data_IF_331544347007
#
_entry.id   IF_331544347007
#
_cell.length_a   1.000
_cell.length_b   1.000
_cell.length_c   1.000
_cell.angle_alpha   90.00
_cell.angle_beta   90.00
_cell.angle_gamma   90.00
#
_symmetry.space_group_name_H-M   'P 1'
#
loop_
_entity.id
_entity.type
_entity.pdbx_description
1 polymer ?
#
# COMPACT_ATOMS: atom_id res chain seq x y z
N UNK A 1 14.36 2.62 35.80
CA UNK A 1 13.59 1.31 35.04
C UNK A 1 12.07 1.56 34.25
N UNK A 2 12.20 2.85 33.81
CA UNK A 2 11.14 3.48 33.06
C UNK A 2 12.10 3.75 31.64
N UNK A 3 13.30 3.77 31.82
CA UNK A 3 13.81 4.07 30.35
C UNK A 3 14.02 2.39 29.76
N UNK A 4 14.75 1.95 30.59
CA UNK A 4 15.08 -0.10 30.42
C UNK A 4 13.78 -0.82 29.92
N UNK A 5 12.36 -0.47 30.32
CA UNK A 5 11.33 -0.79 29.52
C UNK A 5 10.92 -0.19 28.25
N UNK A 6 11.21 1.04 28.20
CA UNK A 6 11.04 1.58 26.64
C UNK A 6 12.03 1.30 26.11
N UNK A 7 13.48 0.76 26.51
CA UNK A 7 14.45 0.29 25.35
C UNK A 7 14.09 -0.88 25.06
N UNK A 8 13.40 -1.86 26.11
CA UNK A 8 13.51 -3.52 25.33
C UNK A 8 11.61 -3.56 25.18
N UNK A 9 10.93 -2.70 25.10
CA UNK A 9 9.61 -2.30 23.91
C UNK A 9 9.96 -1.96 22.60
N UNK A 10 10.79 -0.94 22.76
CA UNK A 10 11.58 -0.91 21.17
C UNK A 10 11.90 -1.91 20.33
N UNK A 11 13.22 -2.53 21.23
CA UNK A 11 13.58 -3.93 21.34
C UNK A 11 13.08 -4.84 20.15
N UNK A 12 11.50 -5.22 21.14
CA UNK A 12 10.91 -6.22 21.17
C UNK A 12 9.85 -6.10 19.57
N UNK A 13 9.58 -4.39 19.66
CA UNK A 13 8.88 -4.29 18.54
C UNK A 13 9.69 -4.40 17.13
N UNK A 14 11.07 -4.00 16.99
CA UNK A 14 11.81 -4.23 16.19
C UNK A 14 11.99 -5.97 15.75
N UNK A 15 11.83 -6.70 16.70
CA UNK A 15 12.09 -7.97 16.07
C UNK A 15 10.75 -8.80 15.78
N UNK A 16 10.00 -8.31 17.03
CA UNK A 16 8.35 -8.80 15.79
C UNK A 16 7.89 -8.23 14.55
N UNK A 17 8.64 -6.71 14.01
CA UNK A 17 8.07 -6.44 12.84
C UNK A 17 9.28 -7.03 11.63
N UNK A 18 10.88 -7.34 12.48
CA UNK A 18 11.57 -8.51 11.49
C UNK A 18 10.98 -9.95 11.16
N UNK A 19 10.50 -10.38 12.04
CA UNK A 19 9.86 -11.30 12.33
C UNK A 19 8.03 -11.74 11.18
N UNK A 20 7.44 -10.92 11.22
CA UNK A 20 6.35 -10.46 10.28
C UNK A 20 7.34 -10.29 8.87
N UNK A 21 7.73 -9.55 8.81
CA UNK A 21 8.47 -9.57 7.27
C UNK A 21 9.23 -10.72 7.07
N UNK A 22 9.83 -11.29 7.82
CA UNK A 22 10.77 -12.26 7.57
C UNK A 22 9.81 -13.54 6.75
N UNK A 23 8.56 -13.96 7.87
CA UNK A 23 7.60 -15.10 7.47
C UNK A 23 6.75 -14.08 6.08
N UNK A 24 6.42 -13.66 6.01
CA UNK A 24 6.04 -12.46 4.57
C UNK A 24 6.65 -12.90 3.30
N UNK A 25 8.73 -12.82 3.77
CA UNK A 25 9.18 -12.41 2.64
C UNK A 25 9.76 -14.30 2.32
N UNK A 26 9.82 -15.22 3.43
CA UNK A 26 9.55 -16.55 2.94
C UNK A 26 7.78 -17.24 2.29
N UNK A 27 7.00 -16.84 2.82
CA UNK A 27 6.31 -17.18 2.13
C UNK A 27 5.33 -17.06 0.49
N UNK A 28 6.78 -15.62 0.13
CA UNK A 28 6.46 -14.85 -1.50
C UNK A 28 7.56 -15.85 -2.41
N UNK A 29 8.49 -16.16 -1.99
CA UNK A 29 9.64 -16.63 -2.46
C UNK A 29 9.57 -18.58 -2.96
N UNK A 30 8.63 -18.77 -2.29
CA UNK A 30 8.64 -20.43 -2.37
C UNK A 30 7.85 -20.93 -3.36
N UNK A 31 7.23 -20.50 -4.38
CA UNK A 31 6.39 -21.07 -5.56
C UNK A 31 6.90 -20.69 -7.30
N UNK A 32 7.12 -19.78 -7.60
CA UNK A 32 7.58 -19.17 -8.96
C UNK A 32 8.09 -17.99 -9.20
N UNK A 33 9.16 -17.77 -10.06
CA UNK A 33 10.35 -16.43 -10.09
C UNK A 33 8.82 -15.79 -10.58
N UNK A 34 9.13 -14.35 -9.85
CA UNK A 34 8.47 -13.31 -9.96
C UNK A 34 8.64 -12.54 -11.38
N UNK A 35 9.85 -12.86 -11.62
CA UNK A 35 10.17 -11.76 -12.56
C UNK A 35 10.28 -12.77 -13.85
N UNK A 36 10.17 -13.83 -13.89
CA UNK A 36 9.31 -14.99 -15.32
C UNK A 36 7.99 -15.06 -15.81
N UNK A 37 7.18 -14.76 -14.07
CA UNK A 37 5.49 -14.70 -13.99
C UNK A 37 5.15 -13.50 -14.86
N UNK A 38 5.76 -12.53 -14.78
CA UNK A 38 5.43 -11.32 -15.01
C UNK A 38 6.30 -10.95 -16.60
N UNK A 39 6.72 -11.71 -16.88
CA UNK A 39 7.42 -11.44 -18.64
C UNK A 39 6.55 -12.27 -19.35
N UNK A 40 6.17 -13.27 -18.92
CA UNK A 40 5.45 -14.36 -19.70
C UNK A 40 4.08 -13.37 -19.91
N UNK A 41 3.23 -12.82 -18.52
CA UNK A 41 2.25 -12.12 -18.42
C UNK A 41 2.08 -11.24 -20.04
N UNK A 42 3.54 -9.86 -19.19
CA UNK A 42 3.36 -8.81 -20.29
C UNK A 42 3.30 -9.58 -21.71
N UNK A 43 4.61 -10.73 -22.33
CA UNK A 43 4.29 -10.95 -23.79
C UNK A 43 2.92 -11.28 -24.01
N UNK A 44 1.83 -12.45 -23.21
CA UNK A 44 0.77 -12.70 -23.72
C UNK A 44 -0.28 -11.45 -23.62
N UNK A 45 -0.13 -10.23 -22.71
CA UNK A 45 -0.76 -9.11 -22.96
C UNK A 45 -0.81 -8.22 -24.30
N UNK A 46 0.65 -8.38 -24.57
CA UNK A 46 1.29 -7.75 -26.23
C UNK A 46 0.69 -8.33 -27.27
N UNK A 47 0.41 -9.97 -27.55
CA UNK A 47 -0.28 -10.38 -28.46
C UNK A 47 -1.95 -10.44 -28.11
N UNK A 48 -2.45 -9.94 -26.69
CA UNK A 48 -4.23 -10.10 -26.87
C UNK A 48 -4.10 -9.39 -28.16
N UNK A 49 -5.74 -9.62 -29.07
CA UNK A 49 -5.98 -9.10 -29.88
C UNK A 49 -7.09 -8.56 -29.71
N UNK A 50 -7.55 -8.02 -28.32
CA UNK A 50 -8.44 -7.00 -27.82
C UNK A 50 -8.83 -6.11 -27.71
N UNK A 51 -9.96 -5.10 -27.48
CA UNK A 51 -9.58 -4.14 -26.86
C UNK A 51 -8.28 -3.06 -26.61
N UNK A 52 -7.81 -2.09 -26.64
CA UNK A 52 -6.39 -1.25 -26.61
C UNK A 52 -6.98 -1.20 -25.29
N UNK A 53 -7.82 -0.72 -24.73
CA UNK A 53 -9.07 -0.29 -23.52
C UNK A 53 -8.18 -1.35 -22.36
N UNK A 54 -8.76 -2.76 -22.61
CA UNK A 54 -8.65 -3.79 -21.73
C UNK A 54 -7.29 -4.02 -21.81
N UNK A 55 -6.25 -4.07 -22.64
CA UNK A 55 -4.59 -4.27 -22.62
C UNK A 55 -3.81 -3.19 -21.76
N UNK A 56 -4.42 -1.97 -22.10
CA UNK A 56 -3.84 -1.25 -21.34
C UNK A 56 -4.23 -1.10 -19.62
N UNK A 57 -5.40 -1.62 -19.13
CA UNK A 57 -5.73 -2.14 -17.82
C UNK A 57 -4.84 -3.39 -17.21
N UNK A 58 -4.66 -4.40 -18.20
CA UNK A 58 -4.04 -5.45 -17.67
C UNK A 58 -2.63 -4.93 -17.71
N UNK A 59 -1.73 -4.03 -18.66
CA UNK A 59 -0.67 -4.17 -18.38
C UNK A 59 0.01 -2.70 -16.96
N UNK A 60 -1.29 -2.21 -16.68
CA UNK A 60 -0.86 -1.33 -15.71
C UNK A 60 -1.13 -2.10 -14.22
N UNK A 61 -1.99 -2.96 -14.65
CA UNK A 61 -2.31 -4.35 -13.26
C UNK A 61 -0.60 -5.29 -12.74
N UNK A 62 -0.07 -5.56 -14.31
CA UNK A 62 1.18 -6.31 -14.45
C UNK A 62 2.24 -4.92 -13.49
N UNK A 63 2.08 -3.98 -13.88
CA UNK A 63 2.87 -2.98 -13.71
C UNK A 63 2.76 -2.82 -11.84
N UNK A 64 1.60 -2.95 -11.88
CA UNK A 64 1.28 -2.85 -10.01
C UNK A 64 1.76 -3.59 -9.66
N UNK A 65 1.55 -5.08 -10.06
CA UNK A 65 1.88 -6.53 -9.27
C UNK A 65 3.06 -6.43 -9.14
N UNK A 66 3.93 -6.07 -10.50
CA UNK A 66 5.92 -6.24 -10.57
C UNK A 66 6.11 -4.99 -9.11
N UNK A 67 6.05 -3.80 -9.03
CA UNK A 67 6.01 -2.91 -7.87
C UNK A 67 5.51 -3.53 -6.36
N UNK A 68 4.24 -3.78 -6.45
CA UNK A 68 4.09 -4.54 -4.87
C UNK A 68 5.13 -5.32 -4.53
N UNK A 69 5.83 -6.38 -5.48
CA UNK A 69 6.24 -7.26 -5.32
C UNK A 69 8.30 -6.78 -4.85
N UNK A 70 8.71 -5.42 -5.35
CA UNK A 70 9.55 -5.21 -5.07
C UNK A 70 9.46 -4.10 -4.11
N UNK A 71 8.11 -3.39 -4.02
CA UNK A 71 8.40 -2.77 -2.81
C UNK A 71 8.61 -4.02 -1.41
N UNK A 72 7.52 -5.47 -1.26
CA UNK A 72 7.60 -6.05 -0.14
C UNK A 72 9.47 -6.64 0.19
N UNK A 73 9.84 -6.54 -0.89
CA UNK A 73 11.43 -7.14 -0.70
C UNK A 73 12.11 -6.21 0.11
N UNK A 74 11.61 -4.99 0.08
CA UNK A 74 12.37 -3.78 1.16
C UNK A 74 12.02 -3.84 2.30
N UNK A 75 13.09 -3.48 3.32
CA UNK A 75 12.33 -3.45 4.62
C UNK A 75 12.25 -1.62 4.97
N UNK A 76 12.50 -0.96 4.32
CA UNK A 76 12.57 0.85 3.68
C UNK A 76 12.62 1.24 2.68
N UNK A 77 11.46 2.05 2.45
CA UNK A 77 11.15 3.21 1.00
C UNK A 77 11.23 3.99 1.44
N UNK A 78 11.08 5.28 0.03
CA UNK A 78 11.34 6.73 0.52
C UNK A 78 9.77 6.57 0.52
N UNK A 79 9.23 7.76 1.23
CA UNK A 79 7.78 8.57 1.51
C UNK A 79 6.71 8.42 -0.29
N UNK A 80 7.96 8.96 -1.09
CA UNK A 80 7.49 9.03 -2.27
C UNK A 80 7.05 8.13 -2.98
N UNK A 81 8.02 7.12 -2.91
CA UNK A 81 8.00 5.49 -3.83
C UNK A 81 6.40 5.05 -3.28
N UNK A 82 6.28 4.87 -1.68
CA UNK A 82 5.08 4.65 -1.29
C UNK A 82 4.17 5.28 -0.96
N UNK A 83 3.93 6.57 -1.07
CA UNK A 83 2.74 7.27 -1.81
C UNK A 83 2.76 6.95 -3.34
N UNK A 84 3.38 7.13 -4.61
CA UNK A 84 3.20 6.77 -5.72
C UNK A 84 2.78 5.44 -5.70
N UNK A 85 2.95 4.14 -5.06
CA UNK A 85 2.40 3.48 -5.48
C UNK A 85 1.10 2.89 -4.36
N UNK A 86 0.93 3.68 -3.59
CA UNK A 86 -0.51 3.80 -3.17
C UNK A 86 -1.52 4.78 -4.00
N UNK A 87 -0.88 5.49 -4.52
CA UNK A 87 -1.63 6.24 -6.27
C UNK A 87 -2.14 5.57 -7.23
N UNK A 88 -1.21 4.42 -7.09
CA UNK A 88 -1.78 3.53 -8.70
C UNK A 88 -2.54 2.49 -8.30
N UNK A 89 -2.33 2.20 -6.37
CA UNK A 89 -3.38 1.32 -6.17
C UNK A 89 -4.91 1.89 -6.60
N UNK A 90 -4.86 3.07 -5.75
CA UNK A 90 -6.30 4.00 -5.78
C UNK A 90 -6.84 3.61 -7.76
N UNK A 91 -6.02 4.22 -8.16
CA UNK A 91 -6.23 4.23 -9.68
C UNK A 91 -7.04 2.84 -10.35
N UNK A 92 -6.12 1.82 -9.91
CA UNK A 92 -6.90 0.63 -10.06
C UNK A 92 -7.55 0.26 -9.63
N UNK A 93 -8.41 0.36 -7.82
CA UNK A 93 -9.15 0.22 -7.30
C UNK A 93 -10.67 0.75 -7.77
N UNK A 94 -10.50 2.52 -8.52
CA UNK A 94 -11.54 3.44 -8.30
C UNK A 94 -11.95 3.25 -9.48
N UNK A 95 -11.63 2.48 -11.14
CA UNK A 95 -12.67 1.63 -12.00
C UNK A 95 -13.38 0.60 -11.01
N UNK A 96 -12.79 -0.32 -10.02
CA UNK A 96 -13.71 -1.13 -9.66
C UNK A 96 -14.52 -0.77 -8.94
N UNK A 97 -14.34 0.20 -7.68
CA UNK A 97 -15.63 0.80 -6.71
C UNK A 97 -17.06 1.87 -7.53
N UNK A 98 -16.28 2.28 -8.77
CA UNK A 98 -17.19 2.77 -9.56
C UNK A 98 -17.47 4.51 -9.01
N UNK A 99 -18.79 4.74 -9.86
CA UNK A 99 -19.25 6.30 -9.39
C UNK A 99 -19.68 6.61 -8.07
N UNK A 100 -19.03 7.86 -7.63
CA UNK A 100 -19.17 8.68 -6.18
C UNK A 100 -17.78 8.29 -5.36
N UNK A 101 -16.46 7.54 -5.76
CA UNK A 101 -14.98 7.29 -5.49
C UNK A 101 -14.39 8.55 -5.63
N UNK A 102 -14.40 9.11 -4.12
CA UNK A 102 -12.92 10.22 -4.25
C UNK A 102 -12.18 9.84 -3.50
N UNK A 103 -10.59 9.72 -4.15
CA UNK A 103 -9.20 9.94 -3.06
C UNK A 103 -8.62 10.86 -3.48
N UNK A 104 -7.84 11.66 -1.95
CA UNK A 104 -6.86 12.20 -1.54
C UNK A 104 -5.55 11.92 -1.01
N UNK A 105 -4.35 12.08 -2.07
CA UNK A 105 -2.93 11.97 -1.20
C UNK A 105 -2.50 13.36 -1.23
N UNK A 106 -2.40 14.11 0.24
CA UNK A 106 -2.44 15.29 0.39
C UNK A 106 -0.50 15.39 1.61
N UNK A 107 0.30 15.78 0.80
CA UNK A 107 1.59 16.23 1.82
C UNK A 107 1.56 17.55 2.01
N UNK A 108 1.97 17.66 3.24
CA UNK A 108 2.68 19.05 3.56
C UNK A 108 3.48 19.79 2.97
N UNK A 109 3.17 20.95 2.98
CA UNK A 109 4.28 21.85 2.08
C UNK A 109 5.70 21.92 2.94
N UNK A 110 6.49 21.55 1.96
CA UNK A 110 8.14 21.95 2.71
C UNK A 110 8.59 20.14 3.18
N UNK A 111 8.47 19.40 3.18
CA UNK A 111 8.06 18.03 3.16
C UNK A 111 8.90 17.30 1.94
N UNK A 112 10.27 16.92 2.37
CA UNK A 112 10.53 16.03 0.74
C UNK A 112 10.55 14.76 1.24
N UNK A 113 9.57 14.51 0.62
CA UNK A 113 9.36 12.63 0.48
C UNK A 113 9.75 12.14 -0.02
N UNK A 114 10.93 12.91 -0.85
CA UNK A 114 12.33 11.42 -1.61
C UNK A 114 13.09 11.01 -0.47
N UNK A 115 12.94 11.75 0.49
CA UNK A 115 14.40 11.56 1.59
C UNK A 115 13.88 10.98 2.79
N UNK A 116 12.55 11.21 3.07
CA UNK A 116 11.94 10.47 4.20
C UNK A 116 11.95 9.33 3.82
N UNK A 117 12.43 8.43 4.68
CA UNK A 117 12.65 6.92 5.05
C UNK A 117 11.60 6.26 5.47
N UNK A 118 10.57 4.98 5.29
CA UNK A 118 9.68 4.51 6.14
C UNK A 118 9.24 3.21 5.95
N UNK A 119 9.04 2.47 6.83
CA UNK A 119 9.01 0.87 6.87
C UNK A 119 7.84 0.95 5.11
N UNK A 120 8.60 -0.10 4.53
CA UNK A 120 8.37 -0.57 2.98
C UNK A 120 6.48 -1.29 3.62
N UNK A 121 5.46 -0.54 3.17
CA UNK A 121 4.44 -1.25 3.18
C UNK A 121 2.99 -0.54 4.12
N UNK A 122 3.76 0.53 4.81
CA UNK A 122 3.25 1.08 5.98
C UNK A 122 1.73 1.90 5.48
N UNK A 123 1.99 2.63 4.40
CA UNK A 123 0.90 3.38 3.95
C UNK A 123 0.19 2.63 3.23
N UNK A 124 0.64 1.79 2.52
CA UNK A 124 -0.55 0.57 1.38
C UNK A 124 -1.55 -0.56 2.37
N UNK A 125 -0.64 -1.13 3.22
CA UNK A 125 -1.74 -1.88 4.07
C UNK A 125 -3.20 -0.75 4.63
N UNK A 126 -2.97 0.34 5.24
CA UNK A 126 -4.10 0.57 5.99
C UNK A 126 -5.21 1.32 4.90
N UNK A 127 -4.56 1.90 3.42
CA UNK A 127 -5.27 1.41 2.64
C UNK A 127 -5.75 0.80 1.28
N UNK A 128 -5.33 -0.35 1.70
CA UNK A 128 -5.93 -1.39 0.67
C UNK A 128 -6.91 -2.10 1.74
N UNK A 129 -6.94 -1.86 3.15
CA UNK A 129 -8.02 -1.81 4.22
C UNK A 129 -9.03 -0.81 4.27
N UNK A 130 -8.95 0.51 4.25
CA UNK A 130 -9.62 0.88 4.21
C UNK A 130 -10.98 0.84 2.77
N UNK A 131 -10.15 0.69 1.41
CA UNK A 131 -10.70 0.52 0.33
C UNK A 131 -11.79 -0.89 0.49
N UNK A 132 -10.99 -2.23 1.06
CA UNK A 132 -11.33 -3.65 0.61
C UNK A 132 -12.79 -4.08 2.18
N UNK A 133 -12.05 -2.92 2.77
CA UNK A 133 -13.51 -3.43 4.05
C UNK A 133 -14.37 -2.02 4.52
N UNK A 134 -13.57 -0.89 4.25
CA UNK A 134 -13.87 0.11 4.95
C UNK A 134 -15.05 0.53 3.68
N UNK A 135 -14.41 1.05 2.96
CA UNK A 135 -15.54 1.55 1.80
C UNK A 135 -15.91 0.17 0.69
N UNK A 136 -15.98 -1.23 0.55
CA UNK A 136 -16.80 -2.16 -0.22
C UNK A 136 -18.30 -2.04 0.34
N UNK A 137 -19.11 -2.34 -0.54
CA UNK A 137 -20.36 -2.30 -0.19
C UNK A 137 -21.12 -1.18 0.56
N UNK A 138 -20.35 -0.08 0.76
CA UNK A 138 -20.93 0.87 0.97
C UNK A 138 -21.74 1.59 -0.24
N UNK A 139 -23.19 2.16 0.51
CA UNK A 139 -24.02 2.89 -0.69
C UNK A 139 -23.51 4.32 -0.64
N UNK A 140 -23.78 5.11 -1.96
CA UNK A 140 -23.28 6.91 -2.41
C UNK A 140 -22.07 6.95 -2.23
N UNK A 141 -21.82 8.37 -1.67
CA UNK A 141 -20.16 8.99 -1.86
C UNK A 141 -19.71 8.15 -0.75
N UNK A 142 -18.05 7.85 -1.73
CA UNK A 142 -17.13 6.86 -0.74
C UNK A 142 -15.79 7.68 -0.53
N UNK A 143 -15.23 8.15 0.06
CA UNK A 143 -14.02 9.29 0.51
C UNK A 143 -12.88 8.60 1.08
N UNK A 144 -11.85 8.49 0.46
CA UNK A 144 -10.75 7.98 0.97
C UNK A 144 -9.65 8.99 1.35
N UNK A 145 -9.15 9.46 2.29
CA UNK A 145 -8.10 10.30 1.82
C UNK A 145 -6.43 9.70 3.02
N UNK A 146 -5.60 10.25 2.57
CA UNK A 146 -4.13 9.98 2.97
C UNK A 146 -3.27 11.35 2.94
N UNK A 147 -3.25 11.50 4.33
CA UNK A 147 -2.58 12.54 4.61
C UNK A 147 -1.35 12.52 5.21
N UNK A 148 -0.08 13.40 5.58
CA UNK A 148 1.39 13.44 5.89
C UNK A 148 1.34 14.58 5.86
N UNK A 149 1.92 14.74 7.48
CA UNK A 149 2.38 16.28 7.84
C UNK A 149 3.46 16.08 8.94
N UNK A 150 4.12 17.02 9.29
CA UNK A 150 5.03 17.48 9.90
C UNK A 150 4.35 17.02 11.73
N UNK A 151 5.00 16.14 12.33
CA UNK A 151 5.00 15.90 13.75
C UNK A 151 6.22 16.24 14.76
N UNK A 152 6.37 17.55 15.66
CA UNK A 152 7.35 17.42 15.98
C UNK A 152 8.61 16.83 15.11
N UNK A 153 9.83 15.94 15.85
CA UNK A 153 10.68 15.72 14.77
C UNK A 153 10.60 14.33 13.63
N UNK A 154 9.40 14.34 13.58
CA UNK A 154 9.21 13.16 13.00
C UNK A 154 8.07 13.39 11.90
N UNK A 155 7.20 12.60 10.75
CA UNK A 155 5.64 12.76 9.88
C UNK A 155 4.80 12.07 10.96
N UNK A 156 4.06 12.71 10.61
CA UNK A 156 2.35 11.92 10.73
C UNK A 156 1.82 11.74 9.74
N UNK A 157 1.38 10.17 9.17
CA UNK A 157 0.93 9.25 8.13
C UNK A 157 -0.23 9.71 9.12
N UNK A 158 -2.13 10.04 8.06
CA UNK A 158 -3.01 9.78 8.53
C UNK A 158 -3.93 9.15 7.05
N UNK A 159 -4.45 7.85 7.78
CA UNK A 159 -5.23 7.19 6.33
C UNK A 159 -6.59 7.31 6.92
N UNK A 160 -7.36 7.97 5.82
CA UNK A 160 -8.96 8.08 7.04
C UNK A 160 -10.18 7.88 5.97
N UNK A 161 -11.43 7.09 5.80
CA UNK A 161 -11.97 6.20 4.61
C UNK A 161 -13.82 6.81 5.56
N UNK A 162 -14.23 7.07 5.18
CA UNK A 162 -16.28 7.72 5.42
C UNK A 162 -16.97 6.16 5.57
N UNK A 163 -16.30 4.96 5.46
CA UNK A 163 -16.76 3.33 5.50
C UNK A 163 -17.22 3.22 6.71
N UNK A 164 -17.65 1.78 7.62
CA UNK A 164 -18.52 1.16 8.00
C UNK A 164 -17.80 1.65 9.22
N UNK A 165 -16.40 1.87 8.94
CA UNK A 165 -15.60 1.91 10.46
C UNK A 165 -14.92 0.33 10.57
N UNK A 166 -14.06 -0.05 11.76
CA UNK A 166 -13.46 -1.00 12.06
C UNK A 166 -14.60 -1.05 13.35
N UNK A 167 -15.77 -1.97 13.84
CA UNK A 167 -16.11 -3.21 14.78
C UNK A 167 -15.29 -4.03 15.35
N UNK A 168 -14.69 -3.79 16.14
CA UNK A 168 -14.05 -4.79 17.34
C UNK A 168 -14.91 -5.84 17.44
N UNK A 169 -14.34 -7.08 16.94
CA UNK A 169 -15.16 -8.17 17.18
C UNK A 169 -14.60 -8.65 18.71
N UNK A 170 -16.13 -8.17 19.51
CA UNK A 170 -15.69 -8.60 21.10
C UNK A 170 -15.45 -10.15 20.84
N UNK A 171 -14.16 -10.70 21.35
CA UNK A 171 -13.97 -11.91 21.81
C UNK A 171 -14.69 -12.61 23.03
#
# INVERSE_FOLDING_TARGET
IIWYMRKKREFLRERFFQQINRVRMENLRSRISPHFTFNVLGREINQFNGSEEVKNNLMELVKYLRRSLELTEKLSVSLQDELDFVQSYISLESGRIGEGFTASVIVEEGLDAKRIMIPSMIVQIPVENAIKHGLAGKDGEKELSVRVSREGKGIRILVCDNGRGYLPQVV
#
